data_IF_924343892626
#
_entry.id   IF_924343892626
#
_cell.length_a   1.000
_cell.length_b   1.000
_cell.length_c   1.000
_cell.angle_alpha   90.00
_cell.angle_beta   90.00
_cell.angle_gamma   90.00
#
_symmetry.space_group_name_H-M   'P 1'
#
loop_
_entity.id
_entity.type
_entity.pdbx_description
1 polymer ?
#
# COMPACT_ATOMS: atom_id res chain seq x y z
N UNK A 1 2.74 16.43 -33.83
CA UNK A 1 1.50 15.60 -33.68
C UNK A 1 1.69 14.26 -33.32
N UNK A 2 2.46 13.53 -33.43
CA UNK A 2 2.35 11.88 -32.88
C UNK A 2 2.42 12.20 -31.22
N UNK A 3 3.07 12.97 -30.57
CA UNK A 3 2.92 12.71 -29.13
C UNK A 3 1.74 13.12 -28.51
N UNK A 4 0.97 13.57 -29.18
CA UNK A 4 -0.66 13.86 -28.76
C UNK A 4 -1.18 12.43 -28.91
N UNK A 5 -1.56 11.77 -29.84
CA UNK A 5 -1.96 10.75 -30.32
C UNK A 5 -1.36 9.55 -29.20
N UNK A 6 -0.18 9.37 -28.89
CA UNK A 6 0.51 8.31 -27.68
C UNK A 6 -0.21 8.79 -26.57
N UNK A 7 -0.44 10.30 -26.00
CA UNK A 7 -1.14 10.63 -24.69
C UNK A 7 -2.59 10.09 -24.83
N UNK A 8 -3.14 10.18 -26.25
CA UNK A 8 -5.05 10.23 -26.35
C UNK A 8 -4.61 8.74 -26.36
N UNK A 9 -4.21 7.53 -26.96
CA UNK A 9 -4.11 6.31 -26.82
C UNK A 9 -4.27 5.86 -25.79
N UNK A 10 -2.81 6.51 -24.54
CA UNK A 10 -2.93 6.14 -23.66
C UNK A 10 -4.01 5.76 -22.30
N UNK A 11 -4.45 7.44 -22.84
CA UNK A 11 -6.01 7.45 -21.72
C UNK A 11 -6.71 7.13 -22.06
N UNK A 12 -7.24 6.53 -23.69
CA UNK A 12 -8.31 5.63 -24.16
C UNK A 12 -8.23 4.30 -23.90
N UNK A 13 -6.91 3.55 -23.64
CA UNK A 13 -6.30 2.70 -23.49
C UNK A 13 -7.02 2.05 -21.75
N UNK A 14 -6.81 3.17 -20.80
CA UNK A 14 -6.52 2.88 -19.44
C UNK A 14 -8.18 3.09 -19.61
N UNK A 15 -8.73 3.76 -19.67
CA UNK A 15 -10.33 4.36 -19.62
C UNK A 15 -10.55 3.34 -20.02
N UNK A 16 -10.80 2.26 -21.01
CA UNK A 16 -11.27 1.40 -21.59
C UNK A 16 -11.57 0.19 -20.84
N UNK A 17 -10.23 -0.48 -20.46
CA UNK A 17 -9.70 -1.23 -19.19
C UNK A 17 -10.48 -0.91 -17.99
N UNK A 18 -10.65 0.63 -17.60
CA UNK A 18 -11.79 0.53 -16.47
C UNK A 18 -12.92 0.31 -16.62
N UNK A 19 -13.43 0.87 -17.53
CA UNK A 19 -14.61 0.66 -18.19
C UNK A 19 -15.30 -0.64 -18.44
N UNK A 20 -14.31 -1.08 -19.23
CA UNK A 20 -14.78 -2.94 -19.52
C UNK A 20 -14.96 -3.67 -17.83
N UNK A 21 -14.24 -3.31 -16.55
CA UNK A 21 -14.23 -3.82 -15.68
C UNK A 21 -15.56 -3.60 -14.44
N UNK A 22 -15.46 -2.41 -14.87
CA UNK A 22 -17.02 -2.20 -14.34
C UNK A 22 -18.22 -2.79 -14.77
N UNK A 23 -18.19 -2.55 -16.50
CA UNK A 23 -19.28 -2.47 -17.12
C UNK A 23 -19.71 -4.59 -16.56
N UNK A 24 -18.34 -5.07 -16.93
CA UNK A 24 -18.86 -7.03 -16.29
C UNK A 24 -19.20 -7.16 -14.92
N UNK A 25 -18.85 -6.29 -14.12
CA UNK A 25 -19.01 -6.14 -12.68
C UNK A 25 -20.76 -5.61 -12.31
N UNK A 26 -21.23 -4.96 -13.52
CA UNK A 26 -22.47 -4.17 -12.98
C UNK A 26 -23.38 -5.79 -14.08
N UNK A 27 -22.88 -6.13 -15.17
CA UNK A 27 -24.01 -7.12 -15.66
C UNK A 27 -24.03 -8.41 -14.85
N UNK A 28 -22.22 -8.24 -14.04
CA UNK A 28 -22.85 -9.89 -13.15
C UNK A 28 -24.16 -9.84 -12.03
N UNK A 29 -23.58 -8.62 -11.37
CA UNK A 29 -24.82 -8.13 -10.63
C UNK A 29 -26.27 -8.22 -10.89
N UNK A 30 -26.42 -7.35 -12.28
CA UNK A 30 -27.91 -7.58 -12.37
C UNK A 30 -28.50 -9.27 -13.13
N UNK A 31 -27.67 -10.11 -13.54
CA UNK A 31 -27.99 -11.60 -14.14
C UNK A 31 -28.01 -12.13 -12.47
N UNK A 32 -27.47 -11.73 -11.46
CA UNK A 32 -27.87 -12.49 -10.18
C UNK A 32 -29.28 -12.09 -9.61
N UNK A 33 -29.40 -10.82 -9.91
CA UNK A 33 -30.95 -10.23 -9.63
C UNK A 33 -31.99 -10.59 -10.54
N UNK A 34 -31.80 -10.68 -11.62
CA UNK A 34 -32.71 -11.65 -12.66
C UNK A 34 -32.85 -12.96 -13.12
N UNK A 35 -32.17 -13.49 -12.23
CA UNK A 35 -32.02 -14.99 -11.72
C UNK A 35 -32.84 -15.50 -10.36
N UNK A 36 -32.94 -14.10 -9.88
CA UNK A 36 -34.30 -14.42 -8.45
C UNK A 36 -33.10 -15.05 -7.29
N UNK A 37 -31.85 -14.95 -7.51
CA UNK A 37 -30.58 -15.58 -6.24
C UNK A 37 -31.52 -14.47 -5.30
N UNK A 38 -31.59 -14.58 -4.20
CA UNK A 38 -31.88 -14.20 -2.40
C UNK A 38 -31.16 -12.89 -2.48
N UNK A 39 -31.48 -11.69 -2.56
CA UNK A 39 -30.73 -10.74 -1.53
C UNK A 39 -30.13 -10.79 -0.30
N UNK A 40 -30.51 -11.97 0.30
CA UNK A 40 -30.18 -12.64 1.36
C UNK A 40 -28.81 -12.89 0.81
N UNK A 41 -28.19 -13.18 0.15
CA UNK A 41 -26.43 -13.46 -0.31
C UNK A 41 -25.95 -12.44 -0.40
N UNK A 42 -26.38 -11.37 -0.72
CA UNK A 42 -25.72 -9.80 -0.53
C UNK A 42 -25.40 -9.11 0.63
N UNK A 43 -27.01 -9.88 2.08
CA UNK A 43 -26.61 -9.23 3.55
C UNK A 43 -25.53 -10.21 4.30
N UNK A 44 -25.34 -11.67 4.10
CA UNK A 44 -24.07 -12.25 4.36
C UNK A 44 -22.51 -11.92 4.34
N UNK A 45 -22.52 -11.19 3.04
CA UNK A 45 -21.60 -10.39 2.61
C UNK A 45 -21.22 -9.27 3.40
N UNK A 46 -21.91 -8.44 4.02
CA UNK A 46 -22.37 -7.35 4.67
C UNK A 46 -20.98 -7.05 6.35
N UNK A 47 -20.72 -8.50 6.60
CA UNK A 47 -20.24 -9.45 7.38
C UNK A 47 -18.32 -9.21 7.60
N UNK A 48 -17.92 -8.90 7.03
CA UNK A 48 -16.44 -8.50 7.47
C UNK A 48 -15.40 -8.91 6.63
N UNK A 49 -15.91 -8.94 5.33
CA UNK A 49 -14.79 -9.81 4.09
C UNK A 49 -14.97 -9.35 2.77
N UNK A 50 -14.11 -8.21 2.27
CA UNK A 50 -14.37 -8.24 1.09
C UNK A 50 -13.58 -6.69 0.23
N UNK A 51 -12.90 -6.59 0.41
CA UNK A 51 -11.67 -5.86 -0.81
C UNK A 51 -12.24 -4.41 -0.45
N UNK A 52 -11.95 -4.00 0.75
CA UNK A 52 -10.98 -2.98 1.10
C UNK A 52 -9.30 -3.55 1.08
N UNK A 53 -8.74 -3.26 0.16
CA UNK A 53 -7.60 -2.86 -0.07
C UNK A 53 -6.92 -2.25 1.42
N UNK A 54 -6.15 -2.92 2.22
CA UNK A 54 -6.43 -2.42 3.53
C UNK A 54 -5.34 -1.15 3.47
N UNK A 55 -6.22 -0.12 3.25
CA UNK A 55 -5.62 1.45 3.09
C UNK A 55 -4.76 1.93 4.59
N UNK A 56 -6.16 1.42 5.20
CA UNK A 56 -5.79 1.51 6.86
C UNK A 56 -3.82 1.08 6.82
N UNK A 57 -4.32 -0.15 7.03
CA UNK A 57 -2.57 -1.22 7.59
C UNK A 57 -1.84 -0.66 6.09
N UNK A 58 -1.51 -0.28 4.91
CA UNK A 58 -1.22 0.40 4.24
C UNK A 58 -0.19 1.44 4.48
N UNK A 59 -1.02 2.56 5.20
CA UNK A 59 -1.17 3.79 5.41
C UNK A 59 -0.34 3.53 7.32
N UNK A 60 -0.58 2.75 7.42
CA UNK A 60 0.37 2.30 9.01
C UNK A 60 1.56 1.69 8.76
N UNK A 61 1.63 0.49 7.89
CA UNK A 61 3.10 0.47 7.09
C UNK A 61 4.31 1.64 6.53
N UNK A 62 3.73 2.27 5.57
CA UNK A 62 4.09 3.26 5.00
C UNK A 62 4.60 4.44 6.35
N UNK A 63 3.60 4.67 6.94
CA UNK A 63 4.05 5.98 8.80
C UNK A 63 5.36 4.80 9.32
N UNK A 64 5.04 3.89 9.66
CA UNK A 64 6.38 3.40 10.56
C UNK A 64 7.31 3.13 9.87
N UNK A 65 7.52 2.70 8.84
CA UNK A 65 8.40 3.22 7.92
C UNK A 65 9.22 4.36 7.81
N UNK A 66 8.63 5.67 7.66
CA UNK A 66 9.21 6.67 7.64
C UNK A 66 9.68 7.20 9.16
N UNK A 67 8.83 7.23 10.08
CA UNK A 67 9.00 6.86 11.44
C UNK A 67 10.94 6.13 11.70
N UNK A 68 10.93 4.95 11.47
CA UNK A 68 12.25 4.30 11.28
C UNK A 68 13.04 5.37 10.41
N UNK A 69 13.08 5.21 9.31
CA UNK A 69 14.33 6.28 8.88
C UNK A 69 14.66 7.60 9.22
N UNK A 70 13.99 8.41 10.01
CA UNK A 70 14.09 9.85 10.82
C UNK A 70 14.78 9.31 12.25
N UNK A 71 13.98 8.58 12.66
CA UNK A 71 14.74 8.08 13.59
C UNK A 71 16.47 7.42 13.24
N UNK A 72 16.51 7.03 12.30
CA UNK A 72 17.54 6.25 11.84
C UNK A 72 18.72 7.38 11.22
N UNK A 73 18.59 8.64 10.62
CA UNK A 73 18.93 9.62 10.32
C UNK A 73 19.54 10.13 11.74
N UNK A 74 18.90 10.45 12.58
CA UNK A 74 19.06 11.13 13.68
C UNK A 74 20.48 10.15 14.58
N UNK A 75 19.43 8.62 14.69
CA UNK A 75 20.60 7.90 15.23
C UNK A 75 22.70 7.88 14.55
N UNK A 76 21.85 7.90 13.04
CA UNK A 76 23.31 8.02 12.71
C UNK A 76 24.53 9.50 12.58
N UNK A 77 23.27 10.78 12.49
CA UNK A 77 24.30 11.52 13.50
C UNK A 77 24.72 11.78 14.32
N UNK A 78 24.09 11.21 15.93
CA UNK A 78 25.21 10.60 16.89
C UNK A 78 25.90 9.89 16.83
N UNK A 79 25.88 8.84 15.76
CA UNK A 79 27.41 7.82 15.57
C UNK A 79 28.37 8.30 14.91
N UNK A 80 28.08 9.43 13.83
CA UNK A 80 28.91 10.55 12.81
C UNK A 80 29.87 11.35 14.29
N UNK A 81 28.80 11.78 15.57
CA UNK A 81 29.50 12.87 16.49
C UNK A 81 30.39 11.87 17.32
N UNK A 82 30.13 10.27 17.52
CA UNK A 82 30.80 9.53 18.36
C UNK A 82 32.18 9.16 18.08
N UNK A 83 32.27 9.95 16.52
CA UNK A 83 33.57 8.70 15.88
C UNK A 83 33.52 7.42 15.60
N UNK A 84 32.65 6.17 15.80
CA UNK A 84 32.09 5.19 15.72
C UNK A 84 32.67 4.24 14.30
N UNK A 85 32.23 5.10 13.52
CA UNK A 85 32.39 5.24 12.01
C UNK A 85 33.68 5.52 11.44
N UNK A 86 34.43 4.53 10.71
CA UNK A 86 35.64 4.94 10.00
C UNK A 86 35.23 5.55 8.64
N UNK A 87 33.87 5.49 7.63
CA UNK A 87 33.40 6.67 6.49
C UNK A 87 31.90 6.89 7.28
N UNK A 88 32.01 8.22 7.23
CA UNK A 88 30.06 9.29 7.34
C UNK A 88 29.50 7.88 6.36
N UNK A 89 29.45 8.11 5.36
CA UNK A 89 28.13 7.48 4.42
C UNK A 89 28.07 6.12 5.15
N UNK A 90 28.88 5.44 5.21
CA UNK A 90 28.77 4.29 5.73
C UNK A 90 27.60 3.92 6.84
N UNK A 91 27.68 4.57 7.91
CA UNK A 91 27.42 5.41 9.31
C UNK A 91 26.07 5.73 8.85
N UNK A 92 25.46 6.68 8.30
CA UNK A 92 23.99 6.81 7.68
C UNK A 92 23.22 5.86 7.03
N UNK A 93 23.76 4.88 5.97
CA UNK A 93 23.28 3.87 5.32
C UNK A 93 22.81 2.87 6.10
N UNK A 94 23.65 2.65 7.09
CA UNK A 94 23.56 1.47 8.04
C UNK A 94 22.69 1.80 9.08
N UNK A 95 22.88 3.12 9.57
CA UNK A 95 21.45 3.24 10.91
C UNK A 95 20.06 3.46 10.24
N UNK A 96 20.48 4.05 8.91
CA UNK A 96 18.74 4.02 8.35
C UNK A 96 18.30 2.85 7.87
N UNK A 97 19.07 1.68 7.34
CA UNK A 97 18.71 0.48 7.22
C UNK A 97 18.08 -0.10 8.59
N UNK A 98 18.58 -0.24 9.46
CA UNK A 98 18.53 -0.99 10.53
C UNK A 98 17.68 -0.47 11.03
N UNK A 99 17.26 0.88 11.49
CA UNK A 99 16.02 1.23 12.45
C UNK A 99 14.86 1.87 11.11
N UNK A 100 15.26 1.64 9.90
CA UNK A 100 13.94 1.95 8.87
C UNK A 100 13.60 -0.03 9.15
N UNK A 101 14.70 -1.14 8.74
CA UNK A 101 14.21 -2.59 9.05
C UNK A 101 13.30 -3.03 10.50
N UNK A 102 14.49 -2.32 11.75
CA UNK A 102 13.17 -2.90 13.04
C UNK A 102 11.85 -2.00 12.91
N UNK A 103 11.40 -0.56 12.24
CA UNK A 103 10.15 -0.33 12.45
C UNK A 103 9.00 -0.86 11.90
N UNK A 104 9.70 -1.69 10.74
CA UNK A 104 9.37 -2.70 10.09
C UNK A 104 8.22 -4.26 10.94
N UNK A 105 9.37 -4.45 11.60
CA UNK A 105 9.33 -5.58 12.64
C UNK A 105 8.73 -5.47 13.64
N UNK A 106 8.71 -4.30 13.73
CA UNK A 106 7.47 -3.68 15.01
C UNK A 106 6.08 -3.96 14.79
N UNK A 107 6.15 -3.26 13.25
CA UNK A 107 4.75 -3.33 12.81
C UNK A 107 4.29 -4.82 12.41
N UNK A 108 5.21 -5.57 12.20
CA UNK A 108 4.31 -6.82 11.73
C UNK A 108 3.82 -7.69 12.84
N UNK A 109 4.73 -7.11 14.26
CA UNK A 109 4.03 -7.91 15.67
C UNK A 109 3.01 -7.09 16.08
N UNK A 110 2.84 -5.41 15.64
CA UNK A 110 1.46 -5.13 16.16
C UNK A 110 0.46 -5.66 15.26
N UNK A 111 1.18 -5.53 14.09
CA UNK A 111 -0.49 -6.26 13.60
C UNK A 111 -0.94 -7.73 13.51
N UNK A 112 -0.06 -8.63 14.41
CA UNK A 112 -0.31 -9.84 14.59
C UNK A 112 -0.73 -10.09 15.92
N UNK A 113 -0.90 -8.88 16.58
CA UNK A 113 -1.74 -8.57 17.82
C UNK A 113 -2.89 -8.05 17.93
N UNK A 114 -2.97 -7.15 16.71
CA UNK A 114 -4.86 -6.72 16.31
C UNK A 114 -5.87 -8.01 15.81
N UNK A 115 -4.81 -8.95 14.98
CA UNK A 115 -5.42 -9.88 14.44
C UNK A 115 -5.83 -11.42 15.52
#
# INVERSE_FOLDING_TARGET
METALVFIALFAATFGIMYMYYTTRHKERLALIEKGADASLFNTGKVKTGTSFSWSKFSLKTGMLFVGIGLGVIAGAICESASVFASKETGYISMIFIFGGLSLVLFYILDRKLK
#
